data_IF_769552801118
#
_entry.id   IF_769552801118
#
_cell.length_a   1.000
_cell.length_b   1.000
_cell.length_c   1.000
_cell.angle_alpha   90.00
_cell.angle_beta   90.00
_cell.angle_gamma   90.00
#
_symmetry.space_group_name_H-M   'P 1'
#
loop_
_entity.id
_entity.type
_entity.pdbx_description
1 polymer ?
#
# COMPACT_ATOMS: atom_id res chain seq x y z
N UNK A 1 -18.00 10.62 9.46
CA UNK A 1 -17.59 10.21 8.41
C UNK A 1 -17.52 8.32 8.80
N UNK A 2 -19.33 8.05 7.68
CA UNK A 2 -19.41 6.10 8.03
C UNK A 2 -18.98 5.55 6.70
N UNK A 3 -18.11 5.30 7.00
CA UNK A 3 -17.83 3.65 6.11
C UNK A 3 -17.93 2.14 6.37
N UNK A 4 -17.47 1.60 5.60
CA UNK A 4 -17.84 -0.18 5.86
C UNK A 4 -16.68 -0.69 5.86
N UNK A 5 -16.15 -1.85 6.38
CA UNK A 5 -15.53 -3.10 6.40
C UNK A 5 -15.99 -3.84 6.05
N UNK A 6 -15.72 -4.98 4.84
CA UNK A 6 -15.82 -5.99 4.08
C UNK A 6 -14.39 -6.68 4.10
N UNK A 7 -14.78 -8.45 4.34
CA UNK A 7 -13.00 -9.34 3.90
C UNK A 7 -13.56 -10.36 3.80
N UNK A 8 -12.62 -11.00 3.24
CA UNK A 8 -12.29 -12.55 3.22
C UNK A 8 -11.75 -13.17 4.67
N UNK A 9 -13.21 -12.88 5.78
CA UNK A 9 -12.70 -13.41 6.99
C UNK A 9 -12.28 -14.82 6.99
N UNK A 10 -12.16 -15.96 6.18
CA UNK A 10 -11.48 -17.31 5.96
C UNK A 10 -9.76 -17.17 5.93
N UNK A 11 -9.21 -15.91 5.29
CA UNK A 11 -7.59 -15.99 4.95
C UNK A 11 -7.28 -14.79 5.60
N UNK A 12 -7.69 -13.64 6.49
CA UNK A 12 -7.81 -12.79 7.13
C UNK A 12 -7.05 -11.40 6.38
N UNK A 13 -8.07 -11.61 5.37
CA UNK A 13 -8.18 -10.03 4.71
C UNK A 13 -9.39 -9.00 4.83
N UNK A 14 -9.10 -7.84 5.20
CA UNK A 14 -10.06 -7.03 5.20
C UNK A 14 -10.21 -5.20 4.59
N UNK A 15 -10.67 -5.48 3.88
CA UNK A 15 -11.44 -4.15 3.21
C UNK A 15 -11.93 -3.10 3.77
N UNK A 16 -11.19 -1.74 4.17
CA UNK A 16 -11.96 -0.49 4.85
C UNK A 16 -12.34 0.31 3.69
N UNK A 17 -13.68 0.72 3.81
CA UNK A 17 -14.49 1.60 2.61
C UNK A 17 -14.66 2.76 2.83
N UNK A 18 -14.44 3.65 2.76
CA UNK A 18 -15.09 4.96 3.22
C UNK A 18 -15.08 6.31 2.05
N UNK A 19 -16.51 6.41 1.82
CA UNK A 19 -17.00 7.28 0.99
C UNK A 19 -16.07 8.91 1.48
N UNK A 20 -15.22 9.41 0.46
CA UNK A 20 -14.98 10.92 0.89
C UNK A 20 -15.15 11.74 -0.13
N UNK A 21 -15.24 13.37 0.33
CA UNK A 21 -15.03 14.12 -0.78
C UNK A 21 -13.64 14.60 -1.26
N UNK A 22 -13.54 13.97 -2.29
CA UNK A 22 -11.59 14.06 -2.73
C UNK A 22 -11.81 15.39 -3.02
N UNK A 23 -12.48 16.55 -3.33
CA UNK A 23 -12.12 17.85 -3.10
C UNK A 23 -12.16 18.90 -2.21
N UNK A 24 -12.58 18.04 -1.12
CA UNK A 24 -12.20 18.57 0.18
C UNK A 24 -10.84 18.17 1.04
N UNK A 25 -9.90 19.28 1.47
CA UNK A 25 -8.76 18.57 1.46
C UNK A 25 -8.97 18.04 3.54
N UNK A 26 -9.68 18.42 4.11
CA UNK A 26 -9.99 18.30 5.77
C UNK A 26 -10.25 16.68 5.76
N UNK A 27 -11.13 16.50 4.65
CA UNK A 27 -11.54 15.14 4.70
C UNK A 27 -10.28 13.94 3.76
N UNK A 28 -9.64 14.78 2.95
CA UNK A 28 -8.80 14.00 2.44
C UNK A 28 -7.30 13.51 3.35
N UNK A 29 -7.60 14.52 4.53
CA UNK A 29 -6.26 14.29 5.45
C UNK A 29 -6.85 13.41 6.25
N UNK A 30 -7.87 13.40 7.18
CA UNK A 30 -8.16 12.31 7.96
C UNK A 30 -8.35 11.26 7.19
N UNK A 31 -8.65 10.85 5.81
CA UNK A 31 -8.34 9.36 5.45
C UNK A 31 -7.16 8.88 5.30
N UNK A 32 -6.33 9.83 4.72
CA UNK A 32 -4.96 9.32 4.76
C UNK A 32 -4.38 8.73 5.84
N UNK A 33 -4.56 9.43 7.16
CA UNK A 33 -3.92 9.89 7.80
C UNK A 33 -4.85 8.58 8.89
N UNK A 34 -6.00 7.81 8.73
CA UNK A 34 -6.24 6.44 8.39
C UNK A 34 -5.73 5.42 8.44
N UNK A 35 -5.70 5.63 6.65
CA UNK A 35 -4.96 4.71 5.92
C UNK A 35 -3.75 4.49 6.64
N UNK A 36 -2.69 5.24 6.60
CA UNK A 36 -1.61 5.17 7.61
C UNK A 36 -1.69 4.39 8.91
N UNK A 37 -2.38 4.32 9.59
CA UNK A 37 -2.92 3.78 11.11
C UNK A 37 -3.06 2.43 10.67
N UNK A 38 -4.07 1.98 9.66
CA UNK A 38 -4.23 0.76 9.40
C UNK A 38 -3.29 -0.02 9.08
N UNK A 39 -2.87 0.83 8.02
CA UNK A 39 -1.45 -0.44 7.46
C UNK A 39 0.04 -0.34 8.34
N UNK A 40 0.07 0.51 9.16
CA UNK A 40 0.73 0.44 10.56
C UNK A 40 0.93 -0.39 11.44
N UNK A 41 -0.85 -0.81 11.35
CA UNK A 41 -1.24 -1.63 13.00
C UNK A 41 -0.94 -2.68 12.55
N UNK A 42 -1.23 -2.93 11.13
CA UNK A 42 -1.41 -4.28 10.33
C UNK A 42 0.14 -4.77 10.53
N UNK A 43 1.21 -3.95 10.01
CA UNK A 43 2.59 -4.17 10.11
C UNK A 43 3.33 -4.38 11.41
N UNK A 44 2.45 -4.12 12.57
CA UNK A 44 3.08 -3.98 14.09
C UNK A 44 2.71 -5.34 14.54
N UNK A 45 1.62 -5.98 14.02
CA UNK A 45 1.42 -7.69 14.35
C UNK A 45 1.27 -8.95 13.12
N UNK A 46 2.65 -8.36 13.10
CA UNK A 46 3.13 -9.73 11.57
C UNK A 46 1.76 -9.59 10.58
N UNK A 47 1.05 -9.01 10.07
CA UNK A 47 -0.09 -8.57 8.94
C UNK A 47 1.14 -8.00 7.75
N UNK A 48 0.21 -7.75 6.93
CA UNK A 48 0.79 -7.05 5.50
C UNK A 48 0.02 -5.85 5.21
N UNK A 49 0.18 -4.47 4.19
CA UNK A 49 -0.05 -4.06 4.17
C UNK A 49 -0.74 -4.27 2.85
N UNK A 50 -0.35 -5.21 2.03
CA UNK A 50 -1.20 -5.62 1.19
C UNK A 50 -2.31 -6.76 1.24
N UNK A 51 -2.78 -7.53 -0.22
CA UNK A 51 -3.62 -8.66 0.05
C UNK A 51 -4.05 -9.13 -1.57
N UNK A 52 -5.33 -9.00 -2.08
CA UNK A 52 -5.69 -9.59 -3.09
C UNK A 52 -5.29 -8.53 -4.40
N UNK A 53 -5.34 -6.90 -3.75
CA UNK A 53 -5.45 -6.11 -4.80
C UNK A 53 -4.54 -5.34 -4.60
N UNK A 54 -2.94 -6.19 -4.19
CA UNK A 54 -1.42 -5.41 -4.33
C UNK A 54 -1.49 -3.64 -3.42
N UNK A 55 -0.64 -2.98 -3.86
CA UNK A 55 -0.39 -2.08 -2.90
C UNK A 55 -0.83 -0.69 -3.51
N UNK A 56 -0.91 -0.81 -4.86
CA UNK A 56 -1.67 0.41 -5.96
C UNK A 56 -0.34 1.30 -5.63
N UNK A 57 -0.77 2.80 -5.75
CA UNK A 57 0.51 3.77 -5.89
C UNK A 57 0.42 4.19 -4.17
N UNK A 58 -1.02 4.04 -3.63
CA UNK A 58 -0.87 4.87 -2.07
C UNK A 58 0.02 4.19 -1.14
N UNK A 59 0.15 2.89 -1.56
CA UNK A 59 1.06 2.03 -0.04
C UNK A 59 2.54 1.70 -0.47
N UNK A 60 2.82 2.15 -1.68
CA UNK A 60 4.43 2.48 -1.88
C UNK A 60 5.15 2.57 -0.69
N UNK A 61 4.62 3.89 0.10
CA UNK A 61 5.77 4.21 1.48
C UNK A 61 6.43 3.03 2.03
N UNK A 62 4.91 1.94 2.63
CA UNK A 62 4.92 0.69 3.74
C UNK A 62 5.85 -0.59 2.90
N UNK A 63 6.37 -0.53 1.68
CA UNK A 63 6.86 -1.86 1.17
C UNK A 63 8.20 -1.64 1.75
N UNK A 64 9.08 -0.61 2.39
CA UNK A 64 10.28 -0.63 3.20
C UNK A 64 10.11 -1.66 4.53
N UNK A 65 8.56 -0.66 5.04
CA UNK A 65 8.70 -1.40 6.64
C UNK A 65 7.88 -2.70 6.77
N UNK A 66 7.31 -3.35 5.50
CA UNK A 66 6.86 -4.72 5.33
C UNK A 66 8.00 -5.61 4.76
N UNK A 67 8.67 -5.43 3.87
CA UNK A 67 9.84 -6.41 3.43
C UNK A 67 11.20 -6.31 3.43
N UNK A 68 11.61 -4.61 4.18
CA UNK A 68 12.81 -4.27 4.61
C UNK A 68 13.57 -4.49 3.36
N UNK A 69 15.11 -3.56 3.63
CA UNK A 69 15.69 -2.88 2.97
C UNK A 69 16.57 -3.70 2.06
N UNK A 70 17.02 -5.26 2.61
CA UNK A 70 17.02 -6.55 1.54
C UNK A 70 16.11 -6.39 0.30
N UNK A 71 15.51 -7.07 0.53
CA UNK A 71 14.05 -7.06 -0.46
C UNK A 71 13.77 -6.06 -1.25
N UNK A 72 13.47 -5.04 -0.83
CA UNK A 72 13.67 -3.64 -1.92
C UNK A 72 14.66 -3.61 -2.97
N UNK A 73 16.01 -3.78 -2.14
CA UNK A 73 17.11 -3.85 -3.08
C UNK A 73 16.99 -5.21 -3.50
N UNK A 74 16.67 -6.25 -3.55
CA UNK A 74 16.70 -6.93 -4.53
C UNK A 74 15.53 -6.58 -5.58
N UNK A 75 14.58 -6.55 -5.66
CA UNK A 75 13.21 -6.11 -6.59
C UNK A 75 13.80 -5.10 -7.36
N UNK A 76 14.75 -3.71 -7.02
CA UNK A 76 15.02 -3.02 -7.70
C UNK A 76 16.53 -4.11 -8.87
N UNK A 77 17.23 -4.42 -8.18
CA UNK A 77 18.04 -4.88 -8.91
C UNK A 77 17.28 -6.09 -9.68
N UNK A 78 16.23 -6.50 -9.77
CA UNK A 78 15.81 -7.62 -10.37
C UNK A 78 15.03 -6.54 -11.77
N UNK A 79 13.83 -5.39 -11.33
CA UNK A 79 13.62 -4.39 -12.15
C UNK A 79 14.82 -3.90 -13.25
N UNK A 80 16.03 -3.80 -12.71
CA UNK A 80 16.72 -3.29 -13.51
C UNK A 80 17.49 -4.28 -14.91
N UNK A 81 17.51 -5.50 -14.42
CA UNK A 81 17.81 -6.60 -15.46
C UNK A 81 16.91 -6.53 -16.14
N UNK A 82 15.75 -6.56 -15.81
CA UNK A 82 14.68 -6.89 -16.72
C UNK A 82 14.32 -5.94 -17.96
N UNK A 83 14.49 -4.40 -17.05
CA UNK A 83 13.77 -3.63 -17.62
C UNK A 83 14.90 -2.19 -17.92
N UNK A 84 16.37 -2.22 -18.88
CA UNK A 84 17.45 -1.85 -18.44
C UNK A 84 17.53 -0.30 -18.98
N UNK A 85 16.41 -0.21 -19.72
CA UNK A 85 15.90 1.03 -20.54
C UNK A 85 14.62 1.64 -19.38
N UNK A 86 14.33 1.20 -18.40
CA UNK A 86 13.70 1.91 -17.92
C UNK A 86 11.93 1.92 -18.43
N UNK A 87 11.41 1.30 -19.74
CA UNK A 87 10.15 1.70 -20.47
C UNK A 87 8.86 0.90 -19.99
N UNK A 88 9.12 -0.45 -18.91
CA UNK A 88 7.96 -0.99 -18.58
C UNK A 88 7.42 0.19 -17.38
N UNK A 89 6.55 0.59 -17.44
CA UNK A 89 5.76 1.49 -16.58
C UNK A 89 6.47 1.64 -15.31
N UNK A 90 7.80 2.97 -15.75
CA UNK A 90 8.06 3.95 -14.68
C UNK A 90 7.60 4.45 -13.94
N UNK A 91 8.09 4.80 -12.60
CA UNK A 91 8.09 5.18 -11.50
C UNK A 91 7.04 4.61 -10.55
N UNK A 92 5.93 3.37 -11.40
CA UNK A 92 5.02 2.95 -10.56
C UNK A 92 5.31 2.50 -9.02
N UNK A 93 6.57 1.55 -9.17
CA UNK A 93 6.75 1.01 -7.86
C UNK A 93 8.19 1.45 -6.90
N UNK A 94 8.71 1.85 -8.09
CA UNK A 94 10.32 2.24 -7.38
C UNK A 94 10.46 4.05 -8.38
N UNK A 95 11.25 4.62 -7.48
CA UNK A 95 11.71 6.05 -8.31
C UNK A 95 12.91 5.79 -8.96
#
# INVERSE_FOLDING_TARGET
MIGGIVGHVGDGNFHCMFPVDESNPEEMKIIWGLSDRVVKRALAVGGTCTGEHGIGLGKREYLKSEFGEVALNTMKALKKVLDPNSIMNPGKIFF
#
